data_IF_551100604496
#
_entry.id   IF_551100604496
#
_cell.length_a   1.000
_cell.length_b   1.000
_cell.length_c   1.000
_cell.angle_alpha   90.00
_cell.angle_beta   90.00
_cell.angle_gamma   90.00
#
_symmetry.space_group_name_H-M   'P 1'
#
loop_
_entity.id
_entity.type
_entity.pdbx_description
1 polymer ?
#
# COMPACT_ATOMS: atom_id res chain seq x y z
N UNK A 1 21.63 -2.58 32.61
CA UNK A 1 21.00 -3.98 32.94
C UNK A 1 21.31 -5.33 32.04
N UNK A 2 21.61 -5.21 31.05
CA UNK A 2 22.59 -6.72 30.93
C UNK A 2 23.34 -7.52 31.76
N UNK A 3 24.62 -6.78 32.28
CA UNK A 3 26.06 -6.78 32.73
C UNK A 3 24.94 -7.36 34.53
N UNK A 4 23.68 -7.11 35.00
CA UNK A 4 22.90 -7.59 36.10
C UNK A 4 22.46 -8.99 35.75
N UNK A 5 21.84 -9.04 34.77
CA UNK A 5 21.03 -10.05 34.04
C UNK A 5 22.07 -11.68 33.84
N UNK A 6 23.36 -11.13 33.39
CA UNK A 6 24.70 -11.95 33.00
C UNK A 6 25.08 -12.73 34.97
N UNK A 7 25.08 -12.04 35.92
CA UNK A 7 25.02 -12.28 37.20
C UNK A 7 24.09 -13.24 37.73
N UNK A 8 22.80 -12.77 37.00
CA UNK A 8 21.96 -13.87 37.53
C UNK A 8 21.70 -15.11 36.60
N UNK A 9 21.53 -14.65 35.19
CA UNK A 9 21.65 -15.99 34.00
C UNK A 9 22.73 -16.56 33.42
N UNK A 10 23.77 -16.35 33.90
CA UNK A 10 24.74 -16.42 33.03
C UNK A 10 25.05 -15.28 31.90
N UNK A 11 26.40 -15.40 30.88
CA UNK A 11 26.67 -14.73 29.83
C UNK A 11 25.46 -15.32 28.42
N UNK A 12 25.51 -14.36 27.61
CA UNK A 12 24.86 -15.35 26.42
C UNK A 12 25.82 -16.49 25.79
N UNK A 13 25.13 -17.63 25.30
CA UNK A 13 26.43 -18.87 24.77
C UNK A 13 27.43 -18.57 24.12
N UNK A 14 27.41 -17.94 23.14
CA UNK A 14 28.90 -17.35 22.48
C UNK A 14 29.28 -16.67 23.27
N UNK A 15 29.54 -15.97 23.95
CA UNK A 15 30.26 -15.26 24.72
C UNK A 15 32.28 -15.43 24.35
N UNK A 16 33.02 -16.54 24.40
CA UNK A 16 33.66 -16.68 24.17
C UNK A 16 34.44 -16.61 22.78
N UNK A 17 33.48 -16.34 22.34
CA UNK A 17 33.70 -15.90 20.10
C UNK A 17 33.19 -14.29 19.82
N UNK A 18 32.98 -13.92 21.08
CA UNK A 18 32.73 -12.34 20.83
C UNK A 18 33.74 -11.36 21.36
N UNK A 19 33.22 -10.22 20.75
CA UNK A 19 34.04 -9.23 21.01
C UNK A 19 34.82 -9.23 22.56
N UNK A 20 33.67 -9.64 23.37
CA UNK A 20 34.25 -9.49 24.97
C UNK A 20 34.54 -10.16 25.76
N UNK A 21 34.75 -11.45 24.99
CA UNK A 21 35.89 -12.37 25.15
C UNK A 21 37.01 -12.18 25.39
N UNK A 22 37.79 -12.18 27.24
CA UNK A 22 38.96 -11.89 27.54
C UNK A 22 38.41 -10.61 28.51
N UNK A 23 37.58 -9.72 28.58
CA UNK A 23 37.13 -8.20 28.99
C UNK A 23 36.52 -8.87 30.24
N UNK A 24 37.19 -8.75 31.31
CA UNK A 24 36.70 -8.59 32.99
C UNK A 24 35.32 -7.78 32.90
N UNK A 25 35.36 -6.92 32.61
CA UNK A 25 34.10 -5.43 32.48
C UNK A 25 33.09 -5.83 31.68
N UNK A 26 33.43 -7.00 30.69
CA UNK A 26 32.80 -6.96 29.43
C UNK A 26 31.58 -8.20 29.59
N UNK A 27 30.76 -9.00 30.79
CA UNK A 27 30.27 -9.38 30.95
C UNK A 27 29.33 -9.83 30.98
N UNK A 28 28.03 -9.28 29.52
CA UNK A 28 27.12 -9.36 29.26
C UNK A 28 26.08 -10.49 28.84
N UNK A 29 24.69 -10.66 29.29
CA UNK A 29 23.66 -11.53 29.00
C UNK A 29 22.71 -11.54 27.79
N UNK A 30 23.08 -10.20 26.64
CA UNK A 30 22.76 -10.26 25.17
C UNK A 30 24.19 -9.55 24.38
N UNK A 31 23.85 -10.24 23.32
CA UNK A 31 25.42 -10.17 22.46
C UNK A 31 25.11 -8.38 22.20
N UNK A 32 23.80 -8.00 21.55
CA UNK A 32 23.51 -6.38 21.68
C UNK A 32 22.77 -6.46 22.44
N UNK A 33 22.39 -4.95 23.03
CA UNK A 33 20.97 -4.66 23.35
C UNK A 33 20.38 -3.15 22.57
N UNK A 34 20.89 -2.63 21.47
CA UNK A 34 20.43 -1.02 20.77
C UNK A 34 20.38 -1.49 19.86
N UNK A 35 19.22 -1.08 19.21
CA UNK A 35 18.54 -0.69 17.56
C UNK A 35 17.97 0.31 17.40
N UNK A 36 17.63 1.10 16.38
CA UNK A 36 16.72 1.95 16.18
C UNK A 36 15.96 1.53 14.91
N UNK A 37 14.42 1.12 15.39
CA UNK A 37 13.86 0.29 14.17
C UNK A 37 13.23 1.17 13.88
N UNK A 38 12.06 0.97 12.56
CA UNK A 38 11.28 1.87 12.33
C UNK A 38 9.84 1.92 13.06
N UNK A 39 9.41 3.50 13.40
CA UNK A 39 8.21 3.43 14.48
C UNK A 39 7.17 4.09 14.25
N UNK A 40 6.65 3.95 13.02
CA UNK A 40 5.70 4.88 12.74
C UNK A 40 4.36 4.54 13.26
N UNK A 41 3.54 2.97 13.21
CA UNK A 41 2.29 2.96 13.99
C UNK A 41 2.92 3.20 15.79
N UNK A 42 4.12 2.32 16.24
CA UNK A 42 3.86 3.09 17.44
C UNK A 42 4.07 4.21 17.92
N UNK A 43 4.83 5.59 17.60
CA UNK A 43 4.71 6.96 17.46
C UNK A 43 3.47 7.45 17.25
N UNK A 44 2.24 6.84 16.25
CA UNK A 44 0.90 7.49 16.23
C UNK A 44 0.37 7.08 17.85
N UNK A 45 0.52 5.98 17.84
CA UNK A 45 0.09 5.49 19.64
C UNK A 45 1.07 6.11 20.80
N UNK A 46 2.09 6.72 20.52
CA UNK A 46 2.70 7.17 21.51
C UNK A 46 2.52 8.44 21.22
N UNK A 47 1.53 9.43 20.49
CA UNK A 47 2.11 10.46 19.97
C UNK A 47 2.50 11.24 20.02
N UNK A 48 4.21 11.08 18.91
CA UNK A 48 5.29 11.11 19.39
C UNK A 48 5.97 10.98 17.67
N UNK A 49 7.28 11.61 17.48
CA UNK A 49 7.84 11.66 15.84
C UNK A 49 8.43 10.09 16.09
N UNK A 50 8.47 9.75 14.52
CA UNK A 50 9.55 8.30 14.57
C UNK A 50 10.42 8.02 14.64
N UNK A 51 11.14 7.33 15.71
CA UNK A 51 12.52 6.68 15.59
C UNK A 51 13.32 7.99 15.71
N UNK A 52 14.27 8.56 14.88
CA UNK A 52 14.95 9.56 14.54
C UNK A 52 15.03 10.63 13.76
N UNK A 53 13.68 10.65 13.27
CA UNK A 53 12.76 10.93 12.33
C UNK A 53 12.99 13.07 12.44
N UNK A 54 13.04 14.00 12.16
CA UNK A 54 12.53 14.98 11.88
C UNK A 54 10.91 14.36 11.65
N UNK A 55 10.06 15.40 11.96
CA UNK A 55 8.57 16.21 11.62
C UNK A 55 8.59 15.98 9.84
N UNK A 56 7.94 15.40 9.15
CA UNK A 56 7.64 15.15 8.11
C UNK A 56 6.53 16.42 7.40
N UNK A 57 5.68 16.82 8.25
CA UNK A 57 4.89 18.11 7.76
C UNK A 57 4.41 18.84 9.60
N UNK A 58 4.59 20.04 9.97
CA UNK A 58 3.27 20.28 10.57
C UNK A 58 2.18 19.89 11.02
N UNK A 59 1.48 20.46 9.49
CA UNK A 59 -0.25 20.26 9.57
C UNK A 59 -0.21 19.07 8.42
N UNK A 60 -1.04 18.31 8.23
CA UNK A 60 -1.76 17.65 7.26
C UNK A 60 -3.25 17.68 7.28
N UNK A 61 -3.66 17.40 5.61
CA UNK A 61 -4.96 17.66 5.76
C UNK A 61 -5.87 16.12 5.26
N UNK A 62 -6.08 15.99 6.63
CA UNK A 62 -6.96 14.71 6.07
C UNK A 62 -8.65 14.80 5.29
N UNK A 63 -8.90 14.34 4.41
CA UNK A 63 -10.29 14.19 4.03
C UNK A 63 -11.22 13.91 5.05
N UNK A 64 -12.32 13.76 5.66
CA UNK A 64 -12.88 13.45 6.32
C UNK A 64 -14.52 13.20 5.58
N UNK A 65 -15.20 12.19 5.88
CA UNK A 65 -16.26 11.86 5.96
C UNK A 65 -17.75 13.19 5.22
N UNK A 66 -17.92 13.61 3.86
CA UNK A 66 -18.81 14.82 3.73
C UNK A 66 -18.04 16.01 3.03
N UNK A 67 -16.83 15.55 2.26
CA UNK A 67 -15.94 16.52 1.61
C UNK A 67 -15.31 17.73 2.55
N UNK A 68 -15.69 17.22 4.12
CA UNK A 68 -14.69 18.88 5.21
C UNK A 68 -13.21 17.95 5.46
N UNK A 69 -12.73 19.01 5.33
CA UNK A 69 -11.15 18.88 5.56
C UNK A 69 -10.82 18.87 6.80
N UNK A 70 -10.53 18.43 7.51
CA UNK A 70 -9.59 18.63 8.91
C UNK A 70 -8.44 18.73 8.31
N UNK A 71 -7.85 19.76 9.62
CA UNK A 71 -6.46 19.81 9.18
C UNK A 71 -6.18 19.45 10.61
N UNK A 72 -5.26 18.75 10.40
CA UNK A 72 -4.67 18.24 11.55
C UNK A 72 -3.08 18.86 11.58
N UNK A 73 -2.92 19.44 13.42
CA UNK A 73 -1.55 20.39 13.33
C UNK A 73 -0.91 19.50 14.76
N UNK A 74 0.71 19.67 14.19
CA UNK A 74 1.46 19.34 15.41
C UNK A 74 1.05 20.00 16.44
N UNK A 75 1.04 19.23 17.93
CA UNK A 75 0.24 20.13 18.98
C UNK A 75 1.08 21.11 19.68
N UNK A 76 2.14 20.47 19.39
CA UNK A 76 3.55 21.68 19.61
C UNK A 76 3.46 22.77 18.87
N UNK A 77 3.62 23.02 17.52
CA UNK A 77 3.53 23.82 16.56
C UNK A 77 2.33 25.19 16.39
N UNK A 78 1.33 24.41 16.98
CA UNK A 78 -0.10 25.12 17.15
C UNK A 78 -0.61 25.64 18.29
N UNK A 79 -0.04 24.97 19.79
CA UNK A 79 0.55 25.71 20.99
C UNK A 79 1.31 27.06 20.68
N UNK A 80 2.32 27.17 20.23
CA UNK A 80 2.93 27.74 19.89
C UNK A 80 2.58 29.42 19.01
N UNK A 81 2.13 29.02 18.31
CA UNK A 81 1.10 29.44 17.15
C UNK A 81 -0.05 30.30 17.75
N UNK A 82 -0.50 29.77 18.77
CA UNK A 82 -1.79 30.19 19.59
C UNK A 82 -1.33 31.44 20.84
N UNK A 83 -0.09 31.00 21.40
CA UNK A 83 0.08 31.82 21.96
C UNK A 83 0.80 33.00 21.37
N UNK A 84 1.69 33.20 20.69
CA UNK A 84 2.20 34.02 19.56
C UNK A 84 1.94 34.91 18.25
N UNK A 85 -0.22 34.64 18.86
CA UNK A 85 -1.07 35.20 18.27
C UNK A 85 -0.66 34.87 16.34
N UNK A 86 -0.43 33.80 15.30
CA UNK A 86 -0.38 33.97 14.28
C UNK A 86 -1.18 32.80 13.75
N UNK A 87 -1.59 31.93 14.24
CA UNK A 87 -2.79 30.55 14.19
C UNK A 87 -3.95 31.49 13.41
N UNK A 88 -3.62 31.19 12.43
CA UNK A 88 -5.14 31.20 11.58
C UNK A 88 -5.45 29.41 10.88
N UNK A 89 -6.27 29.23 10.65
CA UNK A 89 -6.91 27.85 9.95
C UNK A 89 -6.55 28.03 8.60
N UNK A 90 -6.80 29.05 8.19
CA UNK A 90 -6.21 29.69 6.92
C UNK A 90 -4.40 29.34 6.80
N UNK A 91 -3.84 29.76 7.68
CA UNK A 91 -2.54 29.73 7.42
C UNK A 91 -1.85 28.03 7.48
N UNK A 92 -2.74 27.14 9.00
CA UNK A 92 -2.81 25.72 9.08
C UNK A 92 -2.67 24.84 7.43
N UNK A 93 -3.95 25.52 7.01
CA UNK A 93 -4.26 24.82 5.66
C UNK A 93 -3.08 24.98 4.35
N UNK A 94 -2.60 26.22 4.19
CA UNK A 94 -1.29 27.47 3.63
C UNK A 94 -0.14 26.11 3.90
N UNK A 95 0.25 26.04 5.26
CA UNK A 95 1.53 24.76 5.82
C UNK A 95 1.38 23.66 4.87
N UNK A 96 0.19 23.00 5.41
CA UNK A 96 0.04 21.74 5.31
C UNK A 96 -0.12 21.58 3.45
N UNK A 97 -0.76 22.58 2.33
CA UNK A 97 -0.22 22.59 1.41
C UNK A 97 1.13 22.75 0.89
N UNK A 98 1.77 23.53 1.51
CA UNK A 98 3.06 23.61 0.98
C UNK A 98 4.11 22.66 1.94
N UNK A 99 3.91 22.27 2.95
CA UNK A 99 4.65 21.24 3.64
C UNK A 99 6.30 21.70 3.98
N UNK A 100 6.42 23.15 4.23
CA UNK A 100 7.23 24.00 4.92
C UNK A 100 7.21 25.29 5.11
N UNK A 101 7.21 25.51 6.24
CA UNK A 101 7.34 27.07 7.06
C UNK A 101 8.34 27.39 6.30
N UNK A 102 9.41 27.95 5.78
CA UNK A 102 10.67 27.97 5.69
C UNK A 102 10.33 29.71 5.32
N UNK A 103 9.64 29.98 4.38
CA UNK A 103 9.57 30.86 3.21
C UNK A 103 7.83 31.71 3.91
N UNK A 104 7.82 31.21 4.94
CA UNK A 104 6.44 32.12 5.22
C UNK A 104 6.16 33.28 6.02
N UNK A 105 6.65 34.54 5.32
CA UNK A 105 7.47 35.82 6.67
C UNK A 105 5.90 35.98 7.76
N UNK A 106 4.76 35.53 7.34
CA UNK A 106 3.50 35.80 8.43
C UNK A 106 3.94 34.79 9.55
N UNK A 107 5.06 33.85 9.68
CA UNK A 107 5.44 33.54 10.77
C UNK A 107 7.38 33.80 10.82
N UNK A 108 6.78 33.97 12.36
CA UNK A 108 8.74 34.63 13.05
C UNK A 108 9.73 33.69 12.99
N UNK A 109 10.84 34.28 12.74
CA UNK A 109 12.01 33.84 12.64
C UNK A 109 12.47 33.06 13.01
N UNK A 110 12.58 32.81 14.84
CA UNK A 110 12.69 31.93 15.42
C UNK A 110 11.86 30.88 15.46
N UNK A 111 10.73 30.99 15.10
CA UNK A 111 9.43 29.47 14.95
C UNK A 111 10.22 28.80 14.01
N UNK A 112 10.37 29.18 12.91
CA UNK A 112 11.17 28.82 11.22
C UNK A 112 12.02 28.32 11.85
N UNK A 113 12.87 28.30 12.64
CA UNK A 113 14.38 27.82 12.76
C UNK A 113 14.01 26.69 13.63
N UNK A 114 13.35 26.52 14.43
CA UNK A 114 12.78 25.26 15.49
C UNK A 114 11.83 24.38 14.66
N UNK A 115 11.10 24.78 14.00
CA UNK A 115 9.78 23.95 13.27
C UNK A 115 10.36 23.55 11.56
N UNK A 116 11.28 23.25 11.94
CA UNK A 116 12.01 22.61 10.64
C UNK A 116 11.20 20.74 10.38
N UNK A 117 11.15 21.08 8.62
CA UNK A 117 10.71 19.65 8.64
C UNK A 117 11.68 18.96 7.99
N UNK A 118 11.69 17.56 7.82
CA UNK A 118 12.40 16.77 7.15
C UNK A 118 12.94 17.42 5.46
N UNK A 119 11.87 18.22 4.68
CA UNK A 119 12.65 18.64 3.23
C UNK A 119 13.36 19.96 3.51
N UNK A 120 13.00 20.67 4.82
CA UNK A 120 14.19 21.82 4.98
C UNK A 120 15.43 21.93 5.53
N UNK A 121 15.43 20.42 5.81
CA UNK A 121 16.87 19.49 6.05
C UNK A 121 17.87 19.18 5.08
N UNK A 122 18.83 19.77 4.90
CA UNK A 122 19.58 19.32 4.10
C UNK A 122 20.26 17.37 4.15
N UNK A 123 20.41 16.86 3.32
CA UNK A 123 20.77 15.52 2.91
C UNK A 123 22.13 15.39 3.73
N UNK A 124 22.91 16.01 4.17
CA UNK A 124 24.17 15.91 4.24
C UNK A 124 23.85 15.55 6.03
N UNK A 125 23.04 16.76 6.81
CA UNK A 125 22.30 16.96 8.16
C UNK A 125 21.39 15.53 8.32
N UNK A 126 20.69 15.05 7.54
CA UNK A 126 20.02 14.01 7.52
C UNK A 126 21.30 13.09 7.91
N UNK A 127 22.54 12.48 7.30
CA UNK A 127 23.25 12.28 6.94
C UNK A 127 23.93 11.96 9.07
N UNK A 128 24.38 13.17 8.88
CA UNK A 128 25.19 13.33 10.17
C UNK A 128 24.45 13.05 11.93
N UNK A 129 23.12 13.07 11.53
CA UNK A 129 22.04 12.89 12.29
C UNK A 129 22.31 11.71 12.73
N UNK A 130 21.92 10.41 11.71
CA UNK A 130 22.14 9.30 11.98
C UNK A 130 23.49 8.70 12.48
N UNK A 131 24.61 9.57 11.91
CA UNK A 131 25.96 9.02 12.49
C UNK A 131 25.94 9.19 14.27
N UNK A 132 25.68 10.21 14.52
CA UNK A 132 25.48 10.50 15.67
C UNK A 132 25.03 9.64 16.51
N UNK A 133 23.90 8.91 16.34
CA UNK A 133 22.76 7.56 16.80
C UNK A 133 23.93 6.46 16.43
N UNK A 134 24.04 6.27 15.26
CA UNK A 134 24.61 5.06 15.10
C UNK A 134 25.95 5.03 15.95
N UNK A 135 26.99 5.89 16.39
CA UNK A 135 27.98 5.73 17.03
C UNK A 135 27.92 5.22 18.41
N UNK A 136 26.46 4.85 18.80
CA UNK A 136 25.69 3.99 20.04
C UNK A 136 24.94 2.94 20.03
N UNK A 137 24.73 2.40 19.07
CA UNK A 137 24.22 2.03 18.51
C UNK A 137 24.91 0.45 17.73
N UNK A 138 24.20 -0.29 18.61
CA UNK A 138 24.98 -1.81 18.30
C UNK A 138 24.90 -2.86 17.15
N UNK A 139 23.91 -2.19 16.84
CA UNK A 139 23.37 -2.99 15.40
C UNK A 139 22.57 -1.90 14.22
N UNK A 140 22.04 -1.45 13.65
CA UNK A 140 21.59 -0.39 12.88
C UNK A 140 20.83 0.67 12.89
N UNK A 141 20.85 1.71 12.73
CA UNK A 141 19.45 2.86 12.72
C UNK A 141 18.77 3.36 11.36
N UNK A 142 17.46 3.12 11.56
CA UNK A 142 16.80 3.09 10.09
C UNK A 142 16.42 4.32 10.50
N UNK A 143 17.18 5.64 9.92
CA UNK A 143 16.93 6.77 9.49
C UNK A 143 16.81 6.95 7.55
N UNK A 144 15.92 7.81 7.15
CA UNK A 144 15.47 8.35 6.24
C UNK A 144 16.23 9.75 5.46
N UNK A 145 16.80 9.51 4.53
CA UNK A 145 17.84 11.08 4.01
C UNK A 145 16.66 11.06 2.84
N UNK A 146 15.74 12.17 3.30
CA UNK A 146 14.81 13.32 1.97
C UNK A 146 15.36 14.16 1.33
N UNK A 147 15.63 13.65 0.01
CA UNK A 147 16.10 14.12 -1.10
C UNK A 147 14.76 14.44 -2.07
N UNK A 148 15.19 16.10 -2.63
CA UNK A 148 14.21 16.66 -3.26
C UNK A 148 13.91 15.90 -4.62
N UNK A 149 12.75 16.40 -5.12
CA UNK A 149 12.67 15.63 -6.91
C UNK A 149 13.79 15.87 -8.03
N UNK A 150 14.33 16.99 -7.81
CA UNK A 150 15.20 17.39 -9.06
C UNK A 150 17.22 16.81 -7.99
N UNK A 151 16.85 15.98 -7.42
CA UNK A 151 18.34 15.40 -6.61
C UNK A 151 18.66 14.47 -8.08
N UNK A 152 19.73 14.62 -8.21
CA UNK A 152 20.85 13.51 -8.90
C UNK A 152 21.43 12.10 -8.48
N UNK A 153 21.80 11.67 -9.25
CA UNK A 153 22.71 10.40 -9.36
C UNK A 153 23.78 10.63 -8.02
N UNK A 154 24.22 11.86 -9.05
CA UNK A 154 26.13 12.15 -7.63
C UNK A 154 25.45 12.76 -6.65
N UNK A 155 24.25 13.14 -5.81
CA UNK A 155 23.90 13.48 -5.08
C UNK A 155 23.20 12.28 -3.91
N UNK A 156 23.08 11.24 -4.57
CA UNK A 156 22.52 10.17 -4.09
C UNK A 156 23.86 9.14 -3.69
N UNK A 157 25.15 9.39 -4.25
CA UNK A 157 26.63 9.15 -4.14
C UNK A 157 26.81 9.72 -2.93
N UNK A 158 27.07 11.40 -3.41
CA UNK A 158 27.15 11.93 -1.92
C UNK A 158 26.93 11.65 -0.76
N UNK A 159 25.24 11.13 -0.34
CA UNK A 159 24.76 10.79 0.68
C UNK A 159 25.24 9.00 1.09
N UNK A 160 25.20 8.17 -0.02
CA UNK A 160 26.30 7.28 0.46
C UNK A 160 27.78 6.96 1.00
N UNK A 161 28.84 7.68 0.54
CA UNK A 161 30.48 8.06 0.36
C UNK A 161 30.31 8.72 2.07
N UNK A 162 29.13 10.10 2.14
CA UNK A 162 29.18 10.53 3.78
C UNK A 162 29.25 9.04 4.74
N UNK A 163 27.50 8.84 4.40
CA UNK A 163 27.68 7.60 5.55
C UNK A 163 28.43 6.51 5.71
N UNK A 164 29.18 6.19 4.49
CA UNK A 164 30.54 5.38 4.84
C UNK A 164 31.79 6.01 5.30
N UNK A 165 32.14 7.65 5.18
CA UNK A 165 32.99 7.99 5.85
C UNK A 165 32.74 8.46 7.11
N UNK A 166 31.54 8.26 7.72
CA UNK A 166 31.09 8.43 9.06
C UNK A 166 30.66 7.12 10.09
N UNK A 167 31.30 6.05 9.41
CA UNK A 167 30.88 4.80 10.16
C UNK A 167 29.13 4.43 9.79
N UNK A 168 28.16 4.87 9.21
CA UNK A 168 26.89 4.21 9.17
C UNK A 168 27.00 2.80 8.71
N UNK A 169 26.21 2.14 9.47
CA UNK A 169 26.19 0.79 8.78
C UNK A 169 24.74 0.50 7.36
N UNK A 170 24.22 1.18 7.40
CA UNK A 170 23.17 1.38 6.09
C UNK A 170 22.72 2.87 6.36
N UNK A 171 22.03 2.94 5.26
CA UNK A 171 21.47 4.29 4.58
C UNK A 171 20.20 4.03 3.83
N UNK A 172 19.35 4.95 4.50
CA UNK A 172 17.51 4.87 3.53
C UNK A 172 17.60 6.14 2.96
N UNK A 173 17.43 6.41 1.24
CA UNK A 173 17.07 7.27 0.94
C UNK A 173 15.89 7.08 0.19
N UNK A 174 15.23 8.43 0.38
CA UNK A 174 13.74 8.42 -0.46
C UNK A 174 14.11 9.53 -1.43
N UNK A 175 13.55 9.81 -2.77
CA UNK A 175 14.05 10.96 -3.43
C UNK A 175 11.97 11.34 -3.82
N UNK A 176 11.96 12.21 -3.18
CA UNK A 176 10.70 13.30 -3.79
C UNK A 176 9.99 12.82 -5.01
N UNK A 177 8.85 12.19 -5.12
CA UNK A 177 8.55 11.67 -6.31
C UNK A 177 9.14 10.89 -6.73
N UNK A 178 9.85 9.57 -6.12
CA UNK A 178 10.38 8.66 -6.20
C UNK A 178 9.13 7.14 -6.49
N UNK A 179 8.19 7.41 -5.70
CA UNK A 179 6.97 6.38 -6.10
C UNK A 179 5.88 6.49 -6.25
N UNK A 180 4.79 6.25 -7.26
CA UNK A 180 3.40 6.64 -7.56
C UNK A 180 2.33 6.80 -6.40
N UNK A 181 2.71 5.72 -5.55
CA UNK A 181 1.90 5.82 -4.33
C UNK A 181 2.45 6.13 -2.90
N UNK A 182 1.91 7.31 -2.72
CA UNK A 182 3.00 8.24 -1.15
C UNK A 182 2.22 8.27 -0.42
N UNK A 183 2.19 7.87 0.62
CA UNK A 183 1.36 7.98 2.02
C UNK A 183 1.59 9.27 2.65
N UNK A 184 2.95 9.91 2.64
CA UNK A 184 3.03 11.15 3.02
C UNK A 184 3.80 11.75 2.19
N UNK A 185 3.27 12.64 1.39
CA UNK A 185 3.52 13.66 0.42
C UNK A 185 2.83 15.33 0.82
N UNK A 186 3.83 16.26 0.42
CA UNK A 186 3.66 17.30 0.55
C UNK A 186 2.47 17.43 -0.88
N UNK A 187 1.18 18.02 -0.59
CA UNK A 187 0.72 17.97 -1.39
C UNK A 187 1.01 19.44 -2.82
N UNK A 188 1.66 18.79 -3.85
CA UNK A 188 2.20 19.81 -4.64
C UNK A 188 1.21 19.71 -5.45
N UNK A 189 0.68 21.29 -6.60
CA UNK A 189 -0.34 20.86 -7.18
C UNK A 189 -0.22 19.59 -7.83
N UNK A 190 -1.38 19.29 -8.49
CA UNK A 190 -1.63 17.82 -8.99
C UNK A 190 -1.14 16.45 -8.67
N UNK A 191 -1.89 15.97 -8.52
CA UNK A 191 -2.59 14.61 -8.56
C UNK A 191 -3.31 13.94 -7.27
N UNK A 192 -4.70 14.01 -7.78
CA UNK A 192 -5.40 12.80 -6.78
C UNK A 192 -4.91 11.51 -6.18
N UNK A 193 -3.89 11.69 -4.99
CA UNK A 193 -3.37 9.92 -4.74
C UNK A 193 -4.74 9.09 -4.12
N UNK A 194 -4.86 8.15 -4.98
CA UNK A 194 -6.37 7.41 -4.64
C UNK A 194 -5.48 6.59 -3.11
N UNK A 195 -5.54 7.26 -2.11
CA UNK A 195 -5.10 6.68 -0.75
C UNK A 195 -6.62 5.33 -0.78
N UNK A 196 -5.77 4.45 -0.71
CA UNK A 196 -7.00 2.87 -0.39
C UNK A 196 -6.72 2.79 1.44
N UNK A 197 -8.01 3.61 1.98
CA UNK A 197 -8.14 3.31 3.34
C UNK A 197 -9.97 3.25 3.05
N UNK A 198 -10.40 2.34 4.10
CA UNK A 198 -12.06 2.29 4.24
C UNK A 198 -12.82 3.53 3.75
N UNK A 199 -13.54 3.67 1.90
CA UNK A 199 -14.62 4.65 2.11
C UNK A 199 -15.50 3.95 2.72
N UNK A 200 -15.93 4.86 4.02
CA UNK A 200 -17.85 4.42 4.36
C UNK A 200 -18.55 4.22 3.44
N UNK A 201 -19.28 2.90 3.27
CA UNK A 201 -20.21 2.12 1.91
C UNK A 201 -20.79 3.57 1.81
N UNK A 202 -21.00 3.90 0.90
CA UNK A 202 -21.92 4.84 0.10
C UNK A 202 -23.24 4.63 0.52
N UNK A 203 -24.47 5.30 1.05
CA UNK A 203 -25.82 5.41 1.55
C UNK A 203 -26.38 5.42 -0.19
N UNK A 204 -27.40 4.34 -0.37
CA UNK A 204 -27.98 4.58 -1.65
C UNK A 204 -28.98 5.29 -1.53
N UNK A 205 -29.19 5.86 -2.76
CA UNK A 205 -30.24 7.12 -2.68
C UNK A 205 -31.77 6.03 -3.35
N UNK A 206 -33.18 6.48 -3.31
CA UNK A 206 -34.30 6.20 -3.27
C UNK A 206 -34.11 5.51 -4.74
N UNK A 207 -33.76 6.04 -6.00
CA UNK A 207 -33.75 6.17 -7.55
C UNK A 207 -32.36 6.14 -7.98
N UNK A 208 -31.97 4.78 -8.83
CA UNK A 208 -30.74 4.27 -9.51
C UNK A 208 -31.17 4.50 -10.57
N UNK A 209 -30.11 4.80 -12.22
CA UNK A 209 -30.90 4.53 -13.03
C UNK A 209 -29.60 3.76 -13.14
N UNK A 210 -29.68 2.77 -14.31
CA UNK A 210 -29.13 1.87 -14.98
C UNK A 210 -28.77 0.74 -16.16
N UNK A 211 -28.64 -0.25 -16.62
CA UNK A 211 -28.70 -1.11 -17.90
C UNK A 211 -28.82 -2.30 -17.44
N UNK A 212 -29.52 -3.05 -18.04
CA UNK A 212 -29.20 -4.63 -18.13
C UNK A 212 -29.16 -5.29 -19.28
N UNK A 213 -27.92 -5.92 -18.94
CA UNK A 213 -27.39 -6.99 -20.24
C UNK A 213 -27.60 -8.43 -20.13
N UNK A 214 -28.44 -9.13 -21.39
CA UNK A 214 -28.71 -10.56 -21.05
C UNK A 214 -27.20 -11.06 -21.45
N UNK A 215 -27.05 -12.32 -20.65
CA UNK A 215 -26.10 -13.41 -21.38
C UNK A 215 -26.37 -14.27 -21.37
N UNK A 216 -26.13 -15.09 -21.97
CA UNK A 216 -26.39 -16.90 -22.23
C UNK A 216 -25.08 -17.45 -20.87
N UNK A 217 -25.28 -18.41 -20.45
CA UNK A 217 -24.72 -19.13 -19.32
C UNK A 217 -24.71 -20.26 -20.01
N UNK A 218 -23.76 -21.59 -19.41
CA UNK A 218 -24.22 -22.98 -19.17
C UNK A 218 -25.38 -23.20 -18.09
N UNK A 219 -25.55 -22.50 -17.65
CA UNK A 219 -26.53 -22.70 -16.54
C UNK A 219 -28.37 -22.18 -17.11
N UNK A 220 -28.28 -21.65 -18.18
CA UNK A 220 -28.93 -20.79 -18.81
C UNK A 220 -29.02 -18.85 -18.81
N UNK A 221 -30.41 -18.49 -18.97
CA UNK A 221 -30.22 -16.92 -19.03
C UNK A 221 -29.56 -16.03 -17.85
N UNK A 222 -28.44 -15.54 -18.20
CA UNK A 222 -28.73 -14.59 -17.11
C UNK A 222 -28.73 -12.84 -17.34
N UNK A 223 -29.14 -12.28 -16.21
CA UNK A 223 -29.19 -11.05 -16.64
C UNK A 223 -29.13 -10.22 -15.23
N UNK A 224 -27.74 -9.27 -16.15
CA UNK A 224 -26.94 -8.93 -15.06
C UNK A 224 -27.55 -7.04 -15.41
N UNK A 225 -27.65 -6.56 -14.53
CA UNK A 225 -28.57 -5.30 -13.78
C UNK A 225 -27.52 -4.66 -13.42
N UNK A 226 -27.07 -3.16 -14.29
CA UNK A 226 -25.75 -2.62 -13.55
C UNK A 226 -26.22 -1.03 -13.09
N UNK A 227 -26.45 -0.37 -11.83
CA UNK A 227 -26.79 0.95 -11.59
C UNK A 227 -25.81 1.89 -11.72
N UNK A 228 -26.03 2.75 -11.85
CA UNK A 228 -25.28 4.18 -12.16
C UNK A 228 -25.10 5.13 -10.96
N UNK A 229 -24.54 5.78 -10.56
CA UNK A 229 -24.36 6.73 -9.60
C UNK A 229 -23.79 7.93 -9.86
N UNK A 230 -23.49 8.55 -10.22
CA UNK A 230 -22.66 10.19 -10.69
C UNK A 230 -21.91 9.01 -11.78
N UNK A 231 -22.28 8.86 -12.62
CA UNK A 231 -21.82 8.26 -13.59
C UNK A 231 -20.76 7.22 -13.85
N UNK A 232 -20.58 6.29 -12.41
CA UNK A 232 -19.89 5.31 -12.42
C UNK A 232 -20.70 4.30 -11.82
N UNK A 233 -20.55 2.70 -12.34
CA UNK A 233 -21.34 1.81 -11.53
C UNK A 233 -21.37 1.57 -9.78
N UNK A 234 -22.45 1.19 -9.73
CA UNK A 234 -22.89 1.55 -7.93
C UNK A 234 -23.20 0.27 -7.31
N UNK A 235 -24.47 -0.59 -8.33
CA UNK A 235 -24.67 -1.87 -7.53
C UNK A 235 -24.76 -2.65 -9.11
N UNK A 236 -24.71 -4.20 -8.48
CA UNK A 236 -24.61 -5.17 -9.48
C UNK A 236 -25.74 -6.25 -9.19
N UNK A 237 -26.67 -6.16 -9.79
CA UNK A 237 -27.48 -7.28 -9.65
C UNK A 237 -27.80 -8.75 -10.84
N UNK A 238 -27.21 -9.76 -10.41
CA UNK A 238 -27.75 -10.88 -11.13
C UNK A 238 -28.85 -11.82 -10.93
N UNK A 239 -29.29 -12.19 -12.31
CA UNK A 239 -30.72 -13.03 -12.01
C UNK A 239 -30.49 -13.98 -12.67
N UNK A 240 -30.61 -15.20 -12.71
CA UNK A 240 -30.11 -16.44 -13.65
C UNK A 240 -31.30 -17.08 -13.39
N UNK A 241 -32.47 -17.08 -14.71
CA UNK A 241 -33.71 -18.06 -14.70
C UNK A 241 -33.21 -19.33 -14.45
N UNK A 242 -34.31 -20.45 -13.98
CA UNK A 242 -34.48 -21.74 -13.75
C UNK A 242 -33.26 -23.04 -13.89
N UNK A 243 -32.44 -21.83 -12.78
CA UNK A 243 -30.94 -22.69 -12.66
C UNK A 243 -30.95 -23.37 -11.17
N UNK A 244 -32.11 -23.48 -10.58
CA UNK A 244 -31.60 -24.10 -9.04
C UNK A 244 -31.50 -23.27 -8.14
N UNK A 245 -31.90 -23.93 -6.56
CA UNK A 245 -31.92 -22.77 -5.52
C UNK A 245 -30.53 -22.65 -5.09
N UNK A 246 -29.72 -23.23 -5.32
CA UNK A 246 -27.78 -23.48 -4.99
C UNK A 246 -27.22 -22.05 -6.08
N UNK A 247 -27.84 -22.36 -7.38
CA UNK A 247 -27.10 -21.31 -8.62
C UNK A 247 -27.78 -20.24 -8.29
N UNK A 248 -28.64 -19.75 -8.05
CA UNK A 248 -29.69 -18.83 -7.25
C UNK A 248 -29.35 -18.23 -6.39
N UNK A 249 -28.71 -18.46 -5.29
CA UNK A 249 -28.48 -18.03 -4.05
C UNK A 249 -26.50 -17.63 -4.36
N UNK A 250 -25.94 -18.31 -5.13
CA UNK A 250 -24.25 -18.15 -5.04
C UNK A 250 -24.04 -16.75 -5.87
N UNK A 251 -25.41 -16.61 -7.47
CA UNK A 251 -25.32 -15.66 -7.99
C UNK A 251 -25.76 -14.60 -7.25
N UNK A 252 -26.59 -14.59 -6.37
CA UNK A 252 -27.06 -13.32 -5.65
C UNK A 252 -25.80 -12.99 -4.66
N UNK A 253 -25.48 -14.11 -3.91
CA UNK A 253 -24.14 -13.93 -3.29
C UNK A 253 -23.04 -12.40 -3.67
N UNK A 254 -22.50 -13.38 -4.76
CA UNK A 254 -22.00 -12.50 -6.05
C UNK A 254 -22.18 -11.12 -5.98
N UNK A 255 -23.65 -10.91 -6.58
CA UNK A 255 -24.31 -9.58 -6.78
C UNK A 255 -24.04 -8.67 -5.80
N UNK A 256 -24.54 -9.04 -4.44
CA UNK A 256 -24.08 -8.35 -3.36
C UNK A 256 -22.56 -7.68 -3.03
N UNK A 257 -22.09 -8.67 -3.22
CA UNK A 257 -20.69 -8.88 -2.78
C UNK A 257 -20.23 -7.78 -3.44
N UNK A 258 -19.95 -7.87 -5.14
CA UNK A 258 -19.39 -6.67 -6.46
C UNK A 258 -19.91 -5.76 -5.69
N UNK A 259 -21.53 -5.46 -5.35
CA UNK A 259 -22.02 -4.10 -5.09
C UNK A 259 -21.73 -3.62 -3.90
N UNK A 260 -21.24 -4.08 -3.09
CA UNK A 260 -20.43 -3.98 -1.64
C UNK A 260 -18.97 -2.83 -2.23
N UNK A 261 -18.16 -3.92 -2.68
CA UNK A 261 -17.04 -3.24 -3.02
C UNK A 261 -17.15 -1.64 -4.18
N UNK A 262 -18.53 -1.97 -5.01
CA UNK A 262 -18.14 -1.06 -5.95
C UNK A 262 -18.89 0.58 -4.98
N UNK A 263 -19.76 0.09 -3.74
CA UNK A 263 -20.45 0.91 -2.73
C UNK A 263 -18.83 1.88 -1.85
N UNK A 264 -18.25 0.49 -1.67
CA UNK A 264 -17.03 1.02 -1.22
C UNK A 264 -15.77 1.56 -1.81
N UNK A 265 -15.71 1.88 -2.82
CA UNK A 265 -15.26 2.76 -4.10
C UNK A 265 -13.94 1.80 -4.66
N UNK A 266 -14.17 0.41 -4.28
CA UNK A 266 -13.13 0.17 -5.34
C UNK A 266 -13.25 0.13 -6.73
N UNK A 267 -12.13 0.01 -7.50
CA UNK A 267 -11.61 0.33 -9.12
C UNK A 267 -12.77 -0.61 -9.45
N UNK A 268 -13.54 -0.47 -10.28
CA UNK A 268 -13.65 -1.67 -11.69
C UNK A 268 -13.24 -2.50 -11.99
N UNK A 269 -12.08 -1.94 -12.61
CA UNK A 269 -10.91 -2.62 -13.18
C UNK A 269 -10.34 -3.68 -12.26
N UNK A 270 -9.94 -3.40 -10.94
CA UNK A 270 -9.81 -4.49 -9.52
C UNK A 270 -11.12 -5.77 -9.66
N UNK A 271 -12.24 -5.22 -9.81
CA UNK A 271 -12.97 -5.98 -9.88
C UNK A 271 -13.32 -6.79 -10.70
N UNK A 272 -13.27 -6.67 -11.96
CA UNK A 272 -13.32 -7.31 -12.61
C UNK A 272 -12.37 -7.89 -13.51
N UNK A 273 -10.97 -7.66 -12.57
CA UNK A 273 -9.75 -8.43 -12.81
C UNK A 273 -10.38 -10.30 -11.48
N UNK A 274 -10.46 -9.65 -10.64
CA UNK A 274 -11.06 -10.75 -9.45
C UNK A 274 -11.93 -12.12 -10.33
N UNK A 275 -12.81 -11.55 -10.71
CA UNK A 275 -13.93 -12.06 -11.69
C UNK A 275 -13.73 -12.80 -13.02
N UNK A 276 -12.97 -12.30 -13.75
CA UNK A 276 -12.88 -12.50 -15.13
C UNK A 276 -11.70 -14.01 -14.64
N UNK A 277 -12.19 -14.72 -15.82
CA UNK A 277 -11.56 -16.19 -15.59
C UNK A 277 -11.95 -16.85 -14.86
N UNK A 278 -12.59 -16.92 -13.73
CA UNK A 278 -13.44 -18.15 -12.98
C UNK A 278 -13.67 -18.83 -13.99
N UNK A 279 -13.44 -20.48 -13.42
CA UNK A 279 -14.01 -21.40 -14.32
C UNK A 279 -14.61 -22.26 -13.50
N UNK A 280 -16.49 -22.45 -14.48
CA UNK A 280 -17.46 -23.36 -13.88
C UNK A 280 -17.82 -24.80 -14.32
N UNK A 281 -18.50 -25.13 -14.45
CA UNK A 281 -18.66 -27.18 -14.70
C UNK A 281 -19.31 -26.95 -16.08
N UNK A 282 -19.87 -25.64 -16.47
CA UNK A 282 -20.38 -25.62 -18.02
C UNK A 282 -20.14 -24.21 -18.62
N UNK A 283 -18.93 -24.04 -18.86
CA UNK A 283 -18.22 -23.08 -19.98
C UNK A 283 -18.96 -23.12 -21.65
N UNK A 284 -19.49 -22.22 -21.96
CA UNK A 284 -20.14 -21.51 -23.11
C UNK A 284 -19.68 -20.89 -24.14
N UNK A 285 -19.28 -20.97 -25.80
CA UNK A 285 -18.70 -20.27 -26.35
C UNK A 285 -20.00 -19.08 -26.86
N UNK A 286 -20.04 -17.90 -26.50
CA UNK A 286 -20.27 -16.59 -27.52
C UNK A 286 -20.22 -16.63 -28.15
N UNK A 287 -20.21 -15.23 -28.75
CA UNK A 287 -19.98 -14.48 -30.17
C UNK A 287 -18.84 -13.68 -29.86
N UNK A 288 -18.71 -13.10 -28.58
CA UNK A 288 -17.65 -12.52 -27.73
C UNK A 288 -16.99 -13.26 -27.10
N UNK A 289 -16.95 -14.32 -27.18
CA UNK A 289 -15.54 -15.43 -26.67
C UNK A 289 -16.22 -16.66 -25.55
N UNK A 290 -15.16 -17.35 -25.16
CA UNK A 290 -15.83 -18.64 -24.45
C UNK A 290 -16.38 -17.33 -22.60
N UNK A 291 -17.65 -17.95 -22.55
CA UNK A 291 -17.74 -17.37 -20.92
C UNK A 291 -18.00 -18.69 -20.31
N UNK A 292 -17.07 -18.81 -19.05
CA UNK A 292 -16.31 -19.84 -18.14
C UNK A 292 -17.42 -19.69 -17.30
N UNK A 293 -18.32 -18.76 -16.38
CA UNK A 293 -19.16 -19.15 -15.45
C UNK A 293 -20.07 -17.70 -15.31
N UNK A 294 -21.02 -17.72 -14.34
CA UNK A 294 -21.40 -16.67 -13.54
C UNK A 294 -21.15 -15.45 -13.58
N UNK A 295 -19.80 -15.67 -12.73
CA UNK A 295 -18.65 -14.73 -12.25
C UNK A 295 -17.83 -14.20 -13.42
N UNK A 296 -17.67 -15.32 -14.85
CA UNK A 296 -16.87 -14.61 -15.47
C UNK A 296 -18.13 -13.48 -16.44
N UNK A 297 -19.07 -14.15 -16.62
CA UNK A 297 -19.96 -13.49 -17.36
C UNK A 297 -20.18 -12.00 -16.87
N UNK A 298 -20.51 -11.87 -15.58
CA UNK A 298 -20.53 -10.27 -14.79
C UNK A 298 -19.33 -9.52 -14.92
N UNK A 299 -18.19 -10.28 -15.01
CA UNK A 299 -17.08 -9.36 -15.02
C UNK A 299 -16.96 -8.72 -16.46
N UNK A 300 -17.52 -9.65 -17.74
CA UNK A 300 -17.49 -9.01 -19.59
C UNK A 300 -17.97 -8.10 -19.47
N UNK A 301 -19.26 -8.34 -18.59
CA UNK A 301 -20.35 -6.71 -18.68
C UNK A 301 -19.28 -5.68 -17.78
N UNK A 302 -19.27 -5.56 -16.57
CA UNK A 302 -18.62 -4.83 -16.43
C UNK A 302 -17.32 -4.15 -17.89
N UNK A 303 -16.35 -5.15 -17.54
CA UNK A 303 -15.14 -4.62 -18.69
C UNK A 303 -15.66 -4.02 -19.73
N UNK A 304 -17.00 -4.30 -20.74
CA UNK A 304 -16.97 -4.32 -21.70
C UNK A 304 -17.60 -2.50 -21.69
N UNK A 305 -18.48 -1.94 -20.71
CA UNK A 305 -18.76 -0.84 -20.42
C UNK A 305 -17.44 0.05 -19.77
N UNK A 306 -17.30 -0.25 -18.62
CA UNK A 306 -16.45 0.62 -18.31
C UNK A 306 -14.51 0.82 -18.18
N UNK A 307 -14.37 -0.66 -18.93
CA UNK A 307 -12.97 -0.50 -18.70
C UNK A 307 -12.38 -0.31 -20.22
N UNK A 308 -13.29 -0.34 -21.14
CA UNK A 308 -12.91 -0.51 -23.05
C UNK A 308 -12.14 0.90 -22.75
N UNK A 309 -10.46 1.20 -22.98
CA UNK A 309 -9.81 2.24 -22.95
C UNK A 309 -8.74 2.28 -22.42
N UNK A 310 -8.81 1.67 -20.95
CA UNK A 310 -7.62 1.80 -20.78
C UNK A 310 -6.59 0.42 -20.67
N UNK A 311 -5.66 0.65 -21.45
CA UNK A 311 -4.43 -0.48 -21.76
C UNK A 311 -3.64 -0.01 -20.24
N UNK A 312 -3.82 -0.69 -19.26
CA UNK A 312 -3.01 -0.82 -18.23
C UNK A 312 -1.92 -2.80 -18.72
N UNK A 313 -0.76 -2.08 -19.51
CA UNK A 313 0.65 -3.08 -19.77
C UNK A 313 0.54 -3.58 -17.94
N UNK A 314 0.29 -5.04 -17.85
CA UNK A 314 0.47 -5.80 -17.21
C UNK A 314 2.69 -6.39 -16.98
N UNK A 315 2.81 -6.50 -16.06
CA UNK A 315 4.35 -7.25 -16.26
C UNK A 315 3.54 -8.54 -16.22
N UNK A 316 4.05 -9.60 -16.81
CA UNK A 316 2.97 -10.75 -17.34
C UNK A 316 2.93 -11.73 -16.13
N UNK A 317 1.67 -12.17 -16.35
CA UNK A 317 1.06 -13.54 -16.14
C UNK A 317 0.67 -14.05 -17.12
N UNK A 318 1.04 -15.28 -17.44
CA UNK A 318 0.14 -15.98 -18.38
C UNK A 318 0.14 -15.50 -19.80
N UNK A 319 0.52 -15.01 -20.57
CA UNK A 319 0.35 -15.06 -22.00
C UNK A 319 0.18 -16.50 -22.13
N UNK A 320 -1.20 -16.93 -23.35
CA UNK A 320 -1.65 -18.09 -23.87
C UNK A 320 -0.41 -18.54 -24.52
N UNK A 321 0.54 -19.33 -24.13
CA UNK A 321 1.48 -20.09 -24.78
C UNK A 321 0.48 -21.48 -25.52
N UNK A 322 1.27 -21.52 -27.05
CA UNK A 322 0.67 -22.76 -27.86
C UNK A 322 1.54 -24.26 -27.30
N UNK A 323 1.76 -24.24 -26.05
CA UNK A 323 2.62 -25.25 -25.28
C UNK A 323 1.70 -25.63 -24.45
N UNK A 324 1.49 -27.41 -24.25
CA UNK A 324 0.17 -27.59 -23.75
C UNK A 324 0.23 -27.43 -22.44
N UNK A 325 -1.20 -28.19 -21.39
CA UNK A 325 -1.13 -27.56 -20.18
C UNK A 325 -0.04 -27.70 -19.06
N UNK A 326 0.53 -27.40 -18.26
CA UNK A 326 1.48 -27.52 -17.42
C UNK A 326 1.06 -28.34 -16.04
N UNK A 327 1.94 -29.11 -15.06
CA UNK A 327 1.40 -29.94 -14.21
C UNK A 327 1.30 -28.97 -13.23
N UNK A 328 -0.09 -28.90 -12.80
CA UNK A 328 -0.22 -28.04 -10.97
C UNK A 328 0.49 -28.51 -10.02
N UNK A 329 1.60 -29.48 -9.97
CA UNK A 329 2.62 -30.17 -8.73
C UNK A 329 4.01 -29.78 -9.48
N UNK A 330 4.41 -29.50 -10.59
CA UNK A 330 5.49 -29.23 -10.49
C UNK A 330 6.10 -28.69 -11.72
N UNK A 331 5.19 -28.00 -12.22
CA UNK A 331 5.44 -27.05 -13.62
C UNK A 331 5.47 -28.06 -14.70
N UNK A 332 6.02 -29.06 -15.30
CA UNK A 332 6.50 -29.76 -16.18
C UNK A 332 5.24 -30.02 -17.20
N UNK A 333 5.20 -30.40 -18.36
CA UNK A 333 4.35 -30.51 -19.63
C UNK A 333 3.26 -31.28 -19.19
N UNK A 334 2.07 -31.62 -19.28
CA UNK A 334 1.35 -33.13 -18.64
C UNK A 334 1.22 -33.10 -20.25
N UNK A 335 0.88 -34.75 -20.33
CA UNK A 335 0.00 -35.38 -21.33
C UNK A 335 -1.21 -35.60 -21.49
N UNK A 336 -2.38 -35.71 -22.03
CA UNK A 336 -3.62 -36.37 -22.21
C UNK A 336 -3.85 -37.48 -23.03
N UNK A 337 -3.65 -38.54 -21.83
CA UNK A 337 -3.59 -40.14 -22.42
C UNK A 337 -4.78 -40.97 -21.85
N UNK A 338 -5.38 -41.60 -22.41
CA UNK A 338 -6.96 -42.52 -21.91
C UNK A 338 -7.63 -41.40 -21.33
N UNK A 339 -7.72 -40.32 -21.42
CA UNK A 339 -8.81 -40.16 -20.87
C UNK A 339 -7.99 -38.75 -19.68
N UNK A 340 -6.94 -39.29 -19.02
CA UNK A 340 -6.17 -38.67 -17.94
C UNK A 340 -5.31 -37.52 -18.71
N UNK A 341 -4.94 -36.30 -17.67
CA UNK A 341 -4.30 -35.71 -17.69
C UNK A 341 -2.94 -36.34 -16.99
N UNK A 342 -1.67 -36.73 -17.54
CA UNK A 342 -0.78 -37.35 -16.91
C UNK A 342 0.42 -36.79 -16.64
N UNK A 343 1.33 -36.58 -15.50
CA UNK A 343 2.46 -35.75 -15.48
C UNK A 343 3.35 -36.77 -15.65
N UNK A 344 4.83 -37.55 -16.75
CA UNK A 344 5.55 -38.45 -16.59
C UNK A 344 6.89 -37.94 -15.80
N UNK A 345 6.76 -36.71 -15.01
CA UNK A 345 7.93 -36.01 -14.28
C UNK A 345 7.62 -36.75 -12.29
N UNK A 346 6.49 -36.38 -12.36
CA UNK A 346 5.82 -35.86 -10.61
C UNK A 346 4.80 -37.18 -10.65
N UNK A 347 4.38 -37.67 -11.48
CA UNK A 347 3.28 -38.92 -11.69
C UNK A 347 1.98 -38.58 -11.15
N UNK A 348 1.66 -37.22 -11.17
CA UNK A 348 0.57 -36.73 -11.44
C UNK A 348 -0.57 -37.06 -12.27
N UNK A 349 -2.08 -37.32 -12.04
CA UNK A 349 -3.19 -37.72 -12.57
C UNK A 349 -4.18 -37.28 -12.24
N UNK A 350 -5.06 -36.66 -13.26
CA UNK A 350 -6.10 -36.04 -13.40
C UNK A 350 -7.35 -36.67 -14.23
N UNK A 351 -8.01 -37.63 -13.98
CA UNK A 351 -9.32 -38.16 -15.11
C UNK A 351 -10.45 -37.63 -15.16
N UNK A 352 -10.88 -36.85 -16.27
CA UNK A 352 -11.82 -35.85 -16.77
C UNK A 352 -13.47 -37.05 -16.31
#
# INVERSE_FOLDING_TARGET
ASKSLAKERGVFPNFDKSVFDGKEDCRYRNATVTTIAPTGTLSIIAGCSSGIEPLFALSFVRNVMDNEKLVEVNPHFERVARLEGFYSQELMEKIARKGTIKDMEEIPEEIRQVFVTAHDISPEWHVRMQAAFQKYTDNAVSKTVNLPKDATEEDVRKVYDLAYKLGCKGVTIYRDGSKENQVLSVPGETTESKAIFLRAVKERPETLYGFTTKVVTGYGNLYVTVTEFEGRPFEVFATIGKSGKSTTAKTEAIGRLVSLALRSGVDVADIVDQLKGIGGEHPIFQKDGLILSIPDAIARVLEKKYVKGTEKKRPGKHANSLMGETCPDCGETISFEEGCMTCHFCGFTKCG
#
